data_IF_751054942070
#
_entry.id   IF_751054942070
#
_cell.length_a   1.000
_cell.length_b   1.000
_cell.length_c   1.000
_cell.angle_alpha   90.00
_cell.angle_beta   90.00
_cell.angle_gamma   90.00
#
_symmetry.space_group_name_H-M   'P 1'
#
loop_
_entity.id
_entity.type
_entity.pdbx_description
1 polymer ?
#
# COMPACT_ATOMS: atom_id res chain seq x y z
N UNK A 1 -14.43 16.86 21.01
CA UNK A 1 -14.30 18.11 19.35
C UNK A 1 -13.08 18.17 18.47
N UNK A 2 -13.15 17.10 17.54
CA UNK A 2 -12.64 17.98 16.36
C UNK A 2 -13.07 17.26 15.17
N UNK A 3 -13.85 17.49 14.85
CA UNK A 3 -13.95 17.43 13.35
C UNK A 3 -14.91 18.14 12.21
N UNK A 4 -14.26 19.34 12.72
CA UNK A 4 -14.66 20.25 11.20
C UNK A 4 -14.25 19.83 9.93
N UNK A 5 -14.63 19.21 8.98
CA UNK A 5 -14.49 19.26 7.49
C UNK A 5 -14.00 20.54 7.31
N UNK A 6 -12.75 20.58 7.11
CA UNK A 6 -12.27 21.96 6.27
C UNK A 6 -12.60 21.35 4.91
N UNK A 7 -12.77 22.89 3.98
CA UNK A 7 -13.09 22.46 2.34
C UNK A 7 -12.00 21.36 1.84
N UNK A 8 -12.01 20.00 1.29
CA UNK A 8 -11.01 19.40 1.12
C UNK A 8 -10.59 19.50 -0.39
N UNK A 9 -9.45 20.63 -0.12
CA UNK A 9 -8.60 21.44 -1.43
C UNK A 9 -7.81 20.22 -1.72
N UNK A 10 -7.80 20.65 -2.97
CA UNK A 10 -7.33 19.03 -3.82
C UNK A 10 -5.66 18.73 -3.11
N UNK A 11 -4.99 19.74 -2.55
CA UNK A 11 -4.11 19.28 -1.92
C UNK A 11 -4.08 18.20 -1.12
N UNK A 12 -4.92 17.75 0.30
CA UNK A 12 -5.30 17.54 0.78
C UNK A 12 -5.56 15.88 0.79
N UNK A 13 -6.37 16.07 -0.49
CA UNK A 13 -6.56 14.41 -0.79
C UNK A 13 -5.38 14.13 -1.74
N UNK A 14 -4.66 14.61 -2.24
CA UNK A 14 -3.44 14.12 -2.65
C UNK A 14 -2.28 13.80 -1.68
N UNK A 15 -2.53 14.62 -0.52
CA UNK A 15 -1.76 14.36 0.87
C UNK A 15 -2.01 13.06 1.06
N UNK A 16 -3.41 12.50 1.87
CA UNK A 16 -4.06 11.64 2.05
C UNK A 16 -3.51 10.71 1.46
N UNK A 17 -3.82 10.69 -0.12
CA UNK A 17 -3.40 9.26 -0.85
C UNK A 17 -1.66 8.81 -1.23
N UNK A 18 -0.92 9.99 -0.65
CA UNK A 18 0.55 9.32 -0.66
C UNK A 18 0.70 9.01 1.05
N UNK A 19 0.10 10.19 2.36
CA UNK A 19 0.42 9.24 3.11
C UNK A 19 -0.09 7.71 3.20
N UNK A 20 -1.38 7.21 2.59
CA UNK A 20 -1.40 5.67 2.31
C UNK A 20 -0.67 4.92 1.72
N UNK A 21 0.44 5.85 0.53
CA UNK A 21 1.00 4.52 -0.46
C UNK A 21 2.76 4.91 0.41
N UNK A 22 2.50 5.51 1.31
CA UNK A 22 4.26 5.44 2.29
C UNK A 22 3.79 4.77 3.23
N UNK A 23 2.75 4.32 4.04
CA UNK A 23 2.42 3.35 4.46
C UNK A 23 2.34 2.32 4.47
N UNK A 24 1.75 2.13 3.15
CA UNK A 24 2.08 0.72 2.33
C UNK A 24 3.35 0.15 2.20
N UNK A 25 3.74 0.87 1.32
CA UNK A 25 5.01 0.91 1.27
C UNK A 25 5.96 0.26 2.18
N UNK A 26 5.83 1.19 3.37
CA UNK A 26 6.49 0.91 4.91
C UNK A 26 6.13 -1.07 4.60
N UNK A 27 5.28 -1.18 4.92
CA UNK A 27 4.81 -2.28 5.52
C UNK A 27 5.19 -3.51 4.87
N UNK A 28 4.52 -3.41 3.56
CA UNK A 28 4.81 -4.73 2.00
C UNK A 28 6.09 -4.75 2.44
N UNK A 29 7.00 -3.64 2.19
CA UNK A 29 8.56 -3.95 2.29
C UNK A 29 8.93 -4.16 3.33
N UNK A 30 8.89 -4.15 4.46
CA UNK A 30 9.71 -4.30 5.37
C UNK A 30 8.75 -6.07 5.98
N UNK A 31 7.75 -6.26 5.40
CA UNK A 31 7.91 -7.73 5.50
C UNK A 31 8.59 -8.33 4.44
N UNK A 32 8.77 -7.68 3.32
CA UNK A 32 9.49 -8.66 2.55
C UNK A 32 10.93 -8.24 3.08
N UNK A 33 11.77 -7.18 3.84
CA UNK A 33 12.95 -7.58 4.09
C UNK A 33 12.94 -8.26 5.47
N UNK A 34 12.12 -8.32 6.36
CA UNK A 34 11.93 -9.22 7.23
C UNK A 34 12.34 -10.55 7.01
N UNK A 35 11.01 -11.01 5.84
CA UNK A 35 11.23 -12.63 5.48
C UNK A 35 12.39 -12.69 4.85
N UNK A 36 12.99 -11.70 4.15
CA UNK A 36 14.15 -12.05 3.41
C UNK A 36 15.37 -11.68 3.86
N UNK A 37 15.53 -11.32 5.60
CA UNK A 37 16.31 -11.71 6.37
C UNK A 37 16.67 -13.22 6.84
N UNK A 38 15.68 -13.33 7.71
CA UNK A 38 15.76 -15.11 7.67
C UNK A 38 15.79 -15.60 6.58
N UNK A 39 15.07 -15.94 5.49
CA UNK A 39 15.47 -16.41 4.42
C UNK A 39 16.99 -16.42 4.21
N UNK A 40 17.54 -14.93 3.84
CA UNK A 40 18.95 -15.13 4.00
C UNK A 40 20.13 -15.93 5.29
N UNK A 41 19.40 -16.05 6.40
CA UNK A 41 20.03 -16.41 7.52
C UNK A 41 20.42 -17.58 7.23
N UNK A 42 19.01 -18.27 7.33
CA UNK A 42 18.76 -19.96 7.48
C UNK A 42 19.08 -20.63 5.61
N UNK A 43 18.45 -20.14 5.00
CA UNK A 43 18.54 -20.89 3.42
C UNK A 43 20.09 -20.58 2.76
N UNK A 44 19.95 -19.65 2.47
CA UNK A 44 21.18 -18.62 1.87
C UNK A 44 22.43 -18.38 1.83
N UNK A 45 23.01 -18.89 3.73
CA UNK A 45 24.40 -18.83 4.01
C UNK A 45 24.53 -17.52 3.94
N UNK A 46 23.63 -16.47 4.53
CA UNK A 46 24.24 -15.00 4.59
C UNK A 46 24.19 -14.47 3.08
N UNK A 47 23.97 -14.89 2.36
CA UNK A 47 23.53 -14.06 0.38
C UNK A 47 22.78 -13.09 0.76
N UNK A 48 23.04 -11.78 0.93
CA UNK A 48 21.92 -10.74 0.24
C UNK A 48 20.75 -10.36 -0.63
N UNK A 49 21.08 -11.45 -1.71
CA UNK A 49 19.92 -11.05 -2.97
C UNK A 49 18.75 -11.62 -2.60
N UNK A 50 18.17 -12.47 -1.31
CA UNK A 50 16.83 -12.89 -1.18
C UNK A 50 16.34 -11.34 -0.23
N UNK A 51 17.09 -10.68 0.89
CA UNK A 51 16.46 -9.53 1.46
C UNK A 51 16.12 -8.10 0.29
N UNK A 52 17.28 -8.39 -0.93
CA UNK A 52 17.01 -7.26 -2.05
C UNK A 52 15.55 -7.19 -2.87
N UNK A 53 15.80 -9.20 -3.59
CA UNK A 53 14.67 -9.51 -3.91
C UNK A 53 12.83 -9.34 -3.08
N UNK A 54 13.15 -9.89 -1.78
CA UNK A 54 11.70 -9.82 -0.57
C UNK A 54 11.47 -8.26 -0.81
N UNK A 55 12.24 -7.15 -0.27
CA UNK A 55 12.23 -6.08 -0.16
C UNK A 55 11.72 -5.26 -1.31
N UNK A 56 12.09 -5.23 -2.61
CA UNK A 56 12.18 -4.85 -3.93
C UNK A 56 10.41 -5.58 -4.40
N UNK A 57 10.23 -6.79 -4.27
CA UNK A 57 8.92 -7.04 -4.41
C UNK A 57 7.65 -6.93 -3.10
N UNK A 58 7.75 -6.51 -2.65
CA UNK A 58 7.18 -5.86 -1.42
C UNK A 58 7.21 -4.15 -1.79
N UNK A 59 7.82 -3.34 -2.37
CA UNK A 59 7.95 -2.01 -2.68
C UNK A 59 7.22 -1.94 -4.02
N UNK A 60 7.85 -3.04 -5.06
CA UNK A 60 6.46 -3.02 -6.53
C UNK A 60 4.82 -3.19 -6.12
N UNK A 61 4.89 -4.42 -5.31
CA UNK A 61 3.34 -4.35 -5.07
C UNK A 61 2.82 -3.26 -4.52
N UNK A 62 3.32 -2.40 -3.38
CA UNK A 62 2.81 -1.46 -2.81
C UNK A 62 2.67 -0.28 -3.84
N UNK A 63 3.96 0.11 -4.74
CA UNK A 63 3.84 1.17 -6.11
C UNK A 63 2.32 0.90 -7.43
N UNK A 64 2.40 -0.71 -6.98
CA UNK A 64 0.85 -0.79 -7.99
C UNK A 64 -0.08 -0.48 -7.34
N UNK A 65 -0.44 -0.66 -5.98
CA UNK A 65 -1.54 -0.18 -5.17
C UNK A 65 -1.51 1.24 -4.81
N UNK A 66 -0.18 1.93 -5.20
CA UNK A 66 0.00 3.52 -5.03
C UNK A 66 -0.90 3.76 -6.83
N UNK A 67 -0.16 3.29 -7.41
CA UNK A 67 -0.83 3.88 -8.89
C UNK A 67 -2.30 3.99 -8.99
N UNK A 68 -3.09 2.46 -8.38
CA UNK A 68 -4.34 2.20 -8.49
C UNK A 68 -4.94 3.41 -7.97
N UNK A 69 -4.61 4.05 -6.94
CA UNK A 69 -4.90 4.81 -5.51
C UNK A 69 -5.27 5.82 -6.19
N UNK A 70 -3.90 6.36 -6.84
CA UNK A 70 -3.74 7.52 -7.87
C UNK A 70 -4.71 8.07 -8.84
N UNK A 71 -4.84 7.04 -9.97
CA UNK A 71 -5.25 6.16 -11.05
C UNK A 71 -6.68 5.08 -11.39
N UNK A 72 -7.74 5.73 -10.38
CA UNK A 72 -8.75 4.74 -10.46
C UNK A 72 -9.79 4.45 -11.55
N UNK A 73 -9.08 4.81 -12.55
CA UNK A 73 -9.84 4.42 -14.14
C UNK A 73 -8.49 3.18 -14.93
N UNK A 74 -7.47 3.02 -14.33
CA UNK A 74 -6.65 2.16 -14.83
C UNK A 74 -6.97 0.65 -14.31
N UNK A 75 -7.85 0.66 -13.92
CA UNK A 75 -8.29 -0.56 -13.57
C UNK A 75 -9.35 -1.54 -14.46
N UNK A 76 -9.10 -2.37 -15.39
CA UNK A 76 -9.84 -2.95 -16.15
C UNK A 76 -11.07 -3.80 -15.34
N UNK A 77 -12.55 -3.53 -15.10
CA UNK A 77 -13.59 -4.43 -15.68
C UNK A 77 -14.02 -4.05 -14.04
N UNK A 78 -13.52 -3.18 -12.72
CA UNK A 78 -14.01 -3.54 -11.62
C UNK A 78 -15.04 -2.00 -11.22
N UNK A 79 -15.95 -2.16 -11.06
CA UNK A 79 -17.54 -1.42 -10.52
C UNK A 79 -16.84 -1.04 -9.27
N UNK A 80 -16.37 0.58 -8.90
CA UNK A 80 -16.37 1.02 -7.18
C UNK A 80 -17.59 1.24 -6.61
N UNK A 81 -17.33 0.35 -5.74
CA UNK A 81 -18.75 0.58 -4.65
C UNK A 81 -18.42 1.24 -3.49
N UNK A 82 -19.12 2.29 -3.64
CA UNK A 82 -18.78 3.45 -2.29
C UNK A 82 -18.75 2.51 -0.97
N UNK A 83 -17.67 2.91 -0.08
CA UNK A 83 -17.54 1.97 1.39
C UNK A 83 -18.92 2.48 2.11
N UNK A 84 -19.88 3.24 1.70
CA UNK A 84 -21.15 3.86 2.18
C UNK A 84 -21.92 2.55 2.39
N UNK A 85 -22.00 1.96 0.78
CA UNK A 85 -22.67 0.73 0.64
C UNK A 85 -22.25 -0.46 1.49
N UNK A 86 -21.18 -0.81 1.33
CA UNK A 86 -20.83 -2.28 2.59
C UNK A 86 -20.83 -2.22 3.63
N UNK A 87 -21.43 -0.97 4.67
CA UNK A 87 -21.78 -0.84 5.62
C UNK A 87 -23.05 -0.66 6.47
N UNK A 88 -23.74 -0.43 4.72
CA UNK A 88 -25.33 -0.63 4.88
C UNK A 88 -25.63 -2.09 4.85
N UNK A 89 -25.19 -3.18 4.42
CA UNK A 89 -25.22 -4.83 4.42
C UNK A 89 -25.02 -5.71 5.32
N UNK A 90 -24.10 -5.01 6.46
CA UNK A 90 -23.66 -5.50 7.83
C UNK A 90 -24.83 -5.16 9.02
N UNK A 91 -25.78 -4.61 8.79
CA UNK A 91 -26.66 -4.00 9.95
C UNK A 91 -27.81 -4.47 9.55
#
# INVERSE_FOLDING_TARGET
MSSTPKPTSSENIVAQKFDRCLADLIVKSGVGFSAGVIASVILFRRRAWPVALGTGFGAGMAYADCDRSFNPARIPGTRIVPASELKKESS
#
